data_IF_751562730273
#
_entry.id   IF_751562730273
#
_cell.length_a   1.000
_cell.length_b   1.000
_cell.length_c   1.000
_cell.angle_alpha   90.00
_cell.angle_beta   90.00
_cell.angle_gamma   90.00
#
_symmetry.space_group_name_H-M   'P 1'
#
loop_
_entity.id
_entity.type
_entity.pdbx_description
1 polymer ?
#
# COMPACT_ATOMS: atom_id res chain seq x y z
N UNK A 1 44.83 28.29 -7.61
CA UNK A 1 42.89 28.50 -7.58
C UNK A 1 42.50 27.25 -8.74
N UNK A 2 42.19 26.08 -8.20
CA UNK A 2 41.36 25.27 -9.07
C UNK A 2 40.34 25.52 -8.78
N UNK A 3 39.88 24.96 -10.57
CA UNK A 3 38.45 25.15 -11.28
C UNK A 3 38.16 23.70 -11.47
N UNK A 4 36.88 23.09 -11.03
CA UNK A 4 36.79 21.82 -11.70
C UNK A 4 34.85 21.37 -11.96
N UNK A 5 34.92 21.15 -12.94
CA UNK A 5 33.71 20.36 -13.66
C UNK A 5 33.47 19.25 -13.26
N UNK A 6 32.30 19.13 -12.92
CA UNK A 6 31.66 17.24 -12.30
C UNK A 6 30.47 17.65 -12.78
N UNK A 7 29.66 15.88 -13.60
CA UNK A 7 28.62 15.73 -14.23
C UNK A 7 28.83 14.48 -13.53
N UNK A 8 27.69 13.93 -13.13
CA UNK A 8 26.44 12.58 -11.88
C UNK A 8 25.49 12.24 -13.31
N UNK A 9 25.85 11.03 -13.69
CA UNK A 9 24.50 10.45 -13.99
C UNK A 9 23.97 9.20 -12.87
N UNK A 10 22.69 9.06 -12.64
CA UNK A 10 22.46 8.12 -11.80
C UNK A 10 20.84 7.60 -12.25
N UNK A 11 21.65 5.93 -12.74
CA UNK A 11 20.20 5.22 -12.93
C UNK A 11 19.34 4.20 -11.93
N UNK A 12 18.52 4.20 -11.41
CA UNK A 12 18.10 3.48 -10.88
C UNK A 12 16.78 2.93 -10.77
N UNK A 13 16.54 1.61 -11.16
CA UNK A 13 15.58 0.26 -11.17
C UNK A 13 15.33 -0.35 -9.60
N UNK A 14 14.42 -0.01 -9.53
CA UNK A 14 13.78 -1.23 -8.13
C UNK A 14 12.13 -2.13 -8.75
N UNK A 15 12.33 -3.02 -8.59
CA UNK A 15 10.94 -3.72 -8.90
C UNK A 15 11.13 -4.43 -7.35
N UNK A 16 10.12 -4.18 -6.25
CA UNK A 16 9.58 -5.07 -5.61
C UNK A 16 8.37 -5.52 -5.41
N UNK A 17 8.59 -6.79 -5.44
CA UNK A 17 7.36 -7.85 -5.55
C UNK A 17 6.28 -8.28 -4.05
N UNK A 18 5.69 -7.99 -3.93
CA UNK A 18 4.99 -7.73 -2.40
C UNK A 18 3.70 -8.87 -2.62
N UNK A 19 3.72 -10.05 -1.52
CA UNK A 19 2.84 -11.06 -1.10
C UNK A 19 1.86 -10.40 -0.11
N UNK A 20 1.05 -9.86 0.21
CA UNK A 20 -0.06 -9.69 0.86
C UNK A 20 -0.35 -10.42 1.67
N UNK A 21 -0.35 -11.02 2.97
CA UNK A 21 -0.73 -11.51 4.07
C UNK A 21 -2.12 -12.45 3.84
N UNK A 22 -2.34 -13.71 4.20
CA UNK A 22 -3.49 -13.89 3.80
C UNK A 22 -4.96 -13.87 4.35
N UNK A 23 -6.01 -12.94 3.91
CA UNK A 23 -7.27 -12.64 4.64
C UNK A 23 -7.69 -13.95 5.40
N UNK A 24 -8.12 -14.05 6.39
CA UNK A 24 -8.75 -14.78 7.11
C UNK A 24 -9.73 -15.47 6.18
N UNK A 25 -10.09 -16.75 5.26
CA UNK A 25 -11.03 -17.04 4.70
C UNK A 25 -12.03 -16.83 4.84
N UNK A 26 -12.49 -17.09 6.48
CA UNK A 26 -13.89 -16.10 6.86
C UNK A 26 -13.47 -16.11 8.22
N UNK A 27 -14.46 -15.21 9.04
CA UNK A 27 -14.71 -14.12 10.40
C UNK A 27 -16.33 -14.92 10.66
N UNK A 28 -16.05 -14.23 11.95
CA UNK A 28 -17.11 -14.42 12.95
C UNK A 28 -17.51 -13.00 12.89
N UNK A 29 -18.98 -12.78 12.22
CA UNK A 29 -19.77 -11.71 12.17
C UNK A 29 -21.16 -12.00 13.35
N UNK A 30 -21.01 -10.34 14.38
CA UNK A 30 -22.59 -10.43 14.99
C UNK A 30 -23.43 -9.57 14.23
N UNK A 31 -24.57 -10.14 13.48
CA UNK A 31 -25.13 -9.56 13.09
C UNK A 31 -26.59 -9.84 13.91
N UNK A 32 -27.14 -8.28 13.77
CA UNK A 32 -28.31 -8.20 14.27
C UNK A 32 -29.56 -8.56 13.16
N UNK A 33 -30.00 -9.48 13.38
CA UNK A 33 -31.27 -10.04 12.62
C UNK A 33 -33.01 -9.58 12.40
N UNK A 34 -32.86 -8.32 13.83
CA UNK A 34 -33.64 -7.65 13.64
C UNK A 34 -33.74 -6.23 13.20
N UNK A 35 -32.54 -6.56 12.14
CA UNK A 35 -32.67 -5.13 11.48
C UNK A 35 -33.34 -4.90 10.23
N UNK A 36 -33.97 -4.26 10.61
CA UNK A 36 -35.56 -3.31 9.22
C UNK A 36 -35.14 -3.69 7.84
N UNK A 37 -33.75 -3.22 7.76
CA UNK A 37 -32.98 -3.90 6.55
C UNK A 37 -33.04 -4.58 5.11
N UNK A 38 -32.76 -5.84 6.59
CA UNK A 38 -32.97 -7.33 6.10
C UNK A 38 -34.34 -7.53 5.75
N UNK A 39 -34.47 -8.25 4.39
CA UNK A 39 -35.84 -9.25 4.13
C UNK A 39 -36.19 -10.16 5.09
N UNK A 40 -37.41 -9.96 5.07
CA UNK A 40 -37.91 -11.10 6.23
C UNK A 40 -37.51 -12.61 5.79
N UNK A 41 -37.01 -13.04 4.84
CA UNK A 41 -36.64 -14.05 4.36
C UNK A 41 -35.56 -14.51 5.05
N UNK A 42 -34.19 -12.85 4.63
CA UNK A 42 -32.95 -13.05 5.33
C UNK A 42 -32.85 -13.22 7.25
N UNK A 43 -33.80 -12.35 7.31
CA UNK A 43 -33.95 -12.08 8.90
C UNK A 43 -34.08 -13.81 9.16
N UNK A 44 -35.03 -14.44 9.19
CA UNK A 44 -35.10 -15.72 9.46
C UNK A 44 -34.30 -16.38 8.83
N UNK A 45 -33.29 -16.71 8.25
CA UNK A 45 -32.43 -17.38 8.22
C UNK A 45 -31.37 -17.29 9.07
N UNK A 46 -31.49 -15.89 9.36
CA UNK A 46 -30.11 -15.71 10.28
C UNK A 46 -30.72 -16.16 11.91
N UNK A 47 -31.87 -15.87 12.05
CA UNK A 47 -32.67 -16.64 13.39
C UNK A 47 -32.49 -17.58 13.70
N UNK A 48 -32.86 -18.52 12.63
CA UNK A 48 -32.88 -19.71 13.12
C UNK A 48 -31.27 -20.51 12.76
N UNK A 49 -29.99 -19.93 12.47
CA UNK A 49 -28.41 -20.58 11.91
C UNK A 49 -27.68 -19.88 12.74
N UNK A 50 -27.61 -18.18 13.24
CA UNK A 50 -26.66 -18.13 13.92
C UNK A 50 -26.55 -18.41 15.28
N UNK A 51 -25.38 -18.64 15.90
CA UNK A 51 -25.59 -18.48 17.40
C UNK A 51 -26.13 -17.55 18.08
N UNK A 52 -27.17 -18.15 18.77
CA UNK A 52 -27.49 -16.34 19.84
C UNK A 52 -26.81 -16.12 21.19
N UNK A 53 -26.55 -14.55 20.93
CA UNK A 53 -25.98 -13.92 21.73
C UNK A 53 -26.91 -13.07 22.47
N UNK A 54 -28.41 -12.98 22.16
CA UNK A 54 -29.18 -12.54 22.93
C UNK A 54 -29.98 -10.69 22.52
N UNK A 55 -30.69 -10.56 22.48
CA UNK A 55 -31.46 -9.35 22.40
C UNK A 55 -31.62 -8.87 20.78
N UNK A 56 -31.72 -9.95 19.94
CA UNK A 56 -32.01 -9.79 18.46
C UNK A 56 -30.55 -9.79 17.59
N UNK A 57 -29.33 -10.89 18.27
CA UNK A 57 -27.86 -10.65 17.84
C UNK A 57 -27.72 -11.91 17.46
N UNK A 58 -27.19 -12.44 16.32
CA UNK A 58 -26.71 -14.01 16.43
C UNK A 58 -24.94 -13.58 16.19
N UNK A 59 -24.33 -14.80 16.24
CA UNK A 59 -22.98 -15.20 15.98
C UNK A 59 -22.92 -15.83 14.65
N UNK A 60 -22.27 -15.09 13.80
CA UNK A 60 -22.12 -16.22 12.32
C UNK A 60 -20.51 -16.26 11.66
N UNK A 61 -20.28 -17.66 11.40
CA UNK A 61 -19.01 -17.51 11.03
C UNK A 61 -19.24 -17.58 8.77
N UNK A 62 -18.43 -15.99 8.35
CA UNK A 62 -18.80 -16.31 7.29
C UNK A 62 -17.63 -16.52 6.01
N UNK A 63 -17.41 -17.17 5.42
CA UNK A 63 -16.88 -17.35 4.21
C UNK A 63 -16.28 -16.72 2.92
N UNK A 64 -15.33 -15.95 2.54
CA UNK A 64 -15.29 -15.33 1.76
C UNK A 64 -14.82 -16.31 0.30
N UNK A 65 -15.37 -16.53 -0.65
CA UNK A 65 -15.09 -17.28 -1.96
C UNK A 65 -13.63 -17.43 -2.72
N UNK A 66 -12.95 -18.47 -2.54
CA UNK A 66 -11.66 -18.20 -3.15
C UNK A 66 -11.26 -17.75 -4.67
N UNK A 67 -12.80 -17.55 -5.45
CA UNK A 67 -12.61 -16.70 -6.56
C UNK A 67 -12.65 -15.17 -6.65
N UNK A 68 -12.88 -14.67 -5.40
CA UNK A 68 -13.05 -12.79 -4.50
C UNK A 68 -11.81 -12.84 -4.76
N UNK A 69 -10.79 -13.86 -4.26
CA UNK A 69 -9.39 -13.88 -3.61
C UNK A 69 -8.53 -13.52 -5.29
N UNK A 70 -8.51 -12.93 -5.97
CA UNK A 70 -7.61 -12.90 -6.96
C UNK A 70 -6.12 -12.83 -6.64
N UNK A 71 -5.01 -13.53 -7.07
CA UNK A 71 -3.86 -13.24 -7.11
C UNK A 71 -3.55 -11.79 -5.94
N UNK A 72 -2.26 -11.90 -4.74
CA UNK A 72 -2.24 -10.50 -3.90
C UNK A 72 -1.00 -10.19 -4.09
N UNK A 73 -0.58 -10.69 -5.00
CA UNK A 73 0.89 -10.44 -5.95
C UNK A 73 0.69 -8.42 -6.41
N UNK A 74 1.41 -7.78 -5.37
CA UNK A 74 1.38 -6.50 -5.91
C UNK A 74 2.81 -6.35 -6.53
N UNK A 75 3.86 -5.96 -7.97
CA UNK A 75 4.41 -5.35 -8.43
C UNK A 75 4.59 -4.11 -8.47
N UNK A 76 5.46 -3.43 -7.95
CA UNK A 76 5.79 -2.08 -7.57
C UNK A 76 6.84 -2.05 -8.69
N UNK A 77 7.30 -1.13 -9.69
CA UNK A 77 8.38 -0.63 -10.49
C UNK A 77 8.29 0.84 -10.44
N UNK A 78 9.71 0.97 -9.89
CA UNK A 78 9.95 2.58 -10.37
C UNK A 78 11.10 2.77 -10.80
N UNK A 79 11.44 3.56 -12.00
CA UNK A 79 12.14 3.60 -12.27
C UNK A 79 12.56 4.96 -12.20
N UNK A 80 14.13 5.67 -11.91
CA UNK A 80 14.66 6.35 -11.39
C UNK A 80 15.99 7.19 -12.42
N UNK A 81 15.45 8.23 -12.79
CA UNK A 81 17.37 8.92 -13.62
C UNK A 81 17.22 9.81 -12.84
N UNK A 82 18.54 10.24 -12.89
CA UNK A 82 19.20 11.58 -12.21
C UNK A 82 20.45 12.40 -13.38
N UNK A 83 20.48 13.16 -13.42
CA UNK A 83 21.48 14.13 -13.87
C UNK A 83 21.77 15.16 -12.99
N UNK A 84 23.54 15.00 -12.98
CA UNK A 84 23.57 16.25 -12.04
C UNK A 84 24.71 16.86 -12.84
N UNK A 85 24.94 18.58 -12.97
CA UNK A 85 26.29 18.97 -13.44
C UNK A 85 26.60 20.02 -12.24
N UNK A 86 27.81 20.11 -11.97
CA UNK A 86 28.39 21.37 -11.29
C UNK A 86 29.61 22.08 -11.72
N UNK A 87 30.02 23.19 -11.19
CA UNK A 87 31.60 23.59 -11.04
C UNK A 87 31.89 24.08 -9.83
N UNK A 88 33.00 23.73 -9.03
CA UNK A 88 33.40 24.38 -7.66
C UNK A 88 34.75 24.48 -8.24
N UNK A 89 35.08 25.55 -6.93
CA UNK A 89 36.33 25.89 -6.91
C UNK A 89 36.56 26.70 -5.95
N UNK A 90 37.94 27.72 -5.81
CA UNK A 90 38.37 28.62 -5.08
C UNK A 90 37.82 30.32 -5.68
N UNK A 91 37.73 31.08 -5.01
CA UNK A 91 37.35 32.85 -4.82
C UNK A 91 38.04 33.42 -4.15
N UNK A 92 38.95 34.09 -4.09
CA UNK A 92 40.22 34.81 -3.52
C UNK A 92 40.79 33.58 -2.44
N UNK A 93 41.67 33.96 -1.50
CA UNK A 93 42.39 33.13 -0.55
C UNK A 93 41.50 31.86 0.79
N UNK A 94 40.37 32.84 0.69
CA UNK A 94 39.53 32.28 2.08
C UNK A 94 38.22 31.34 1.38
N UNK A 95 37.60 31.78 0.19
CA UNK A 95 36.26 31.10 -0.22
C UNK A 95 36.79 30.11 -1.17
N UNK A 96 35.46 29.69 -1.06
CA UNK A 96 35.29 28.11 -1.96
C UNK A 96 33.95 28.34 -2.26
N UNK A 97 33.66 28.15 -3.77
CA UNK A 97 32.24 27.61 -4.42
C UNK A 97 31.70 26.75 -4.86
N UNK A 98 30.52 26.16 -4.80
CA UNK A 98 29.98 24.95 -5.37
C UNK A 98 28.63 25.10 -5.77
N UNK A 99 28.75 25.34 -7.23
CA UNK A 99 27.50 25.68 -8.13
C UNK A 99 26.89 24.60 -8.96
N UNK A 100 25.71 23.91 -8.59
CA UNK A 100 24.82 23.32 -9.34
C UNK A 100 23.90 22.72 -9.83
N UNK A 101 23.11 22.26 -11.11
CA UNK A 101 21.58 21.63 -11.66
C UNK A 101 21.38 20.36 -11.49
N UNK A 102 20.24 19.80 -10.90
CA UNK A 102 19.83 18.82 -10.93
C UNK A 102 18.68 18.91 -12.23
N UNK A 103 18.34 17.26 -12.79
CA UNK A 103 17.19 17.12 -13.46
C UNK A 103 17.11 15.46 -12.90
N UNK A 104 15.69 15.27 -13.15
CA UNK A 104 14.83 13.83 -12.38
C UNK A 104 13.56 13.67 -13.51
#
# INVERSE_FOLDING_TARGET
EGRELYVEATWSESETELVLAPIPAGEWLAINYDNPVLTPATAQLFAENLIPLGGGIGLGRFFKRFEELGPRDITLNSEYTRLLAGMRGDFGSDWEYDAWVTFT
#
